data_IF_871039318810
#
_entry.id   IF_871039318810
#
_cell.length_a   1.000
_cell.length_b   1.000
_cell.length_c   1.000
_cell.angle_alpha   90.00
_cell.angle_beta   90.00
_cell.angle_gamma   90.00
#
_symmetry.space_group_name_H-M   'P 1'
#
loop_
_entity.id
_entity.type
_entity.pdbx_description
1 polymer ?
#
# COMPACT_ATOMS: atom_id res chain seq x y z
N UNK A 1 24.26 12.05 -11.41
CA UNK A 1 22.63 11.76 -10.24
C UNK A 1 22.10 10.84 -11.12
N UNK A 2 21.52 9.87 -9.99
CA UNK A 2 20.59 8.33 -10.57
C UNK A 2 19.86 8.82 -10.53
N UNK A 3 18.69 9.05 -11.40
CA UNK A 3 17.40 9.51 -12.13
C UNK A 3 16.88 8.02 -12.04
N UNK A 4 15.72 8.51 -10.74
CA UNK A 4 14.35 7.20 -10.96
C UNK A 4 13.87 8.17 -9.78
N UNK A 5 11.91 8.14 -9.74
CA UNK A 5 11.06 7.03 -10.09
C UNK A 5 10.46 7.63 -11.01
N UNK A 6 9.92 8.50 -11.06
CA UNK A 6 8.46 9.26 -11.74
C UNK A 6 8.45 10.16 -13.14
N UNK A 7 9.81 10.53 -13.35
CA UNK A 7 9.97 11.61 -14.96
C UNK A 7 11.07 12.19 -14.53
N UNK A 8 11.87 12.84 -15.62
CA UNK A 8 12.88 13.55 -15.83
C UNK A 8 13.09 14.69 -14.50
N UNK A 9 13.91 14.31 -13.86
CA UNK A 9 14.31 15.39 -12.48
C UNK A 9 13.63 15.17 -11.31
N UNK A 10 12.88 14.40 -11.03
CA UNK A 10 12.20 13.95 -9.81
C UNK A 10 13.47 13.24 -9.09
N UNK A 11 13.39 13.76 -7.28
CA UNK A 11 14.34 13.20 -6.43
C UNK A 11 13.74 11.08 -6.33
N UNK A 12 15.00 10.46 -6.36
CA UNK A 12 14.86 9.29 -5.90
C UNK A 12 14.25 9.36 -4.14
N UNK A 13 13.30 7.80 -4.23
CA UNK A 13 13.17 7.14 -2.91
C UNK A 13 13.75 7.72 -1.52
N UNK A 14 15.23 7.00 -2.24
CA UNK A 14 16.68 7.16 -1.29
C UNK A 14 16.61 8.79 -0.81
N UNK A 15 16.40 9.45 -2.20
CA UNK A 15 16.40 11.13 -1.43
C UNK A 15 15.47 11.94 -0.69
N UNK A 16 13.80 10.90 -0.85
CA UNK A 16 13.23 11.43 -0.21
C UNK A 16 13.59 10.98 1.09
N UNK A 17 13.50 9.37 1.75
CA UNK A 17 13.78 8.96 3.02
C UNK A 17 14.79 9.35 3.81
N UNK A 18 15.66 9.71 3.18
CA UNK A 18 16.71 10.79 3.89
C UNK A 18 16.56 11.96 4.21
N UNK A 19 16.00 12.82 3.99
CA UNK A 19 15.29 14.25 4.00
C UNK A 19 13.80 14.10 4.82
N UNK A 20 13.32 12.95 5.32
CA UNK A 20 12.07 12.57 5.89
C UNK A 20 11.98 13.68 6.87
N UNK A 21 11.05 14.42 7.56
CA UNK A 21 9.82 14.50 6.84
C UNK A 21 9.95 15.45 5.79
N UNK A 22 10.76 16.52 5.94
CA UNK A 22 10.72 17.58 5.05
C UNK A 22 10.37 17.46 3.68
N UNK A 23 10.74 16.49 2.98
CA UNK A 23 10.56 15.91 1.67
C UNK A 23 8.99 15.32 1.38
N UNK A 24 7.98 15.03 2.35
CA UNK A 24 6.59 14.53 1.95
C UNK A 24 5.64 15.28 0.95
N UNK A 25 6.10 16.73 0.79
CA UNK A 25 5.25 17.61 -0.65
C UNK A 25 5.86 16.74 -1.39
N UNK A 26 6.77 16.74 -1.78
CA UNK A 26 7.10 15.95 -3.43
C UNK A 26 6.58 14.08 -3.41
N UNK A 27 6.86 13.68 -2.34
CA UNK A 27 5.48 12.75 -2.27
C UNK A 27 4.36 12.72 -2.86
N UNK A 28 3.88 13.52 -1.84
CA UNK A 28 2.05 14.03 -2.60
C UNK A 28 1.74 14.46 -3.44
N UNK A 29 2.80 15.17 -4.66
CA UNK A 29 2.25 15.20 -6.03
C UNK A 29 2.67 13.98 -6.78
N UNK A 30 3.21 12.89 -6.46
CA UNK A 30 2.98 11.51 -7.09
C UNK A 30 1.77 10.81 -6.77
N UNK A 31 1.10 10.94 -5.44
CA UNK A 31 0.17 9.48 -4.73
C UNK A 31 -0.60 10.39 -5.68
N UNK A 32 -0.76 11.86 -5.03
CA UNK A 32 -1.92 12.39 -5.37
C UNK A 32 -2.44 12.60 -7.03
N UNK A 33 -1.33 12.66 -8.31
CA UNK A 33 -1.28 12.81 -9.39
C UNK A 33 -2.36 11.37 -10.14
N UNK A 34 -3.63 11.98 -10.34
CA UNK A 34 -4.59 10.49 -10.86
C UNK A 34 -4.38 10.75 -12.99
N UNK A 35 -3.61 11.98 -13.20
CA UNK A 35 -3.72 12.57 -14.07
C UNK A 35 -3.47 11.11 -15.75
N UNK A 36 -2.85 10.18 -15.08
CA UNK A 36 -2.11 8.87 -15.44
C UNK A 36 -2.33 7.99 -15.03
N UNK A 37 -2.70 6.70 -15.82
CA UNK A 37 -2.64 5.13 -14.95
C UNK A 37 -1.18 4.88 -14.92
N UNK A 38 -1.15 4.67 -13.51
CA UNK A 38 0.33 3.84 -13.36
C UNK A 38 0.81 2.44 -13.80
N UNK A 39 1.85 2.83 -13.99
CA UNK A 39 2.90 1.96 -14.84
C UNK A 39 3.25 0.98 -13.31
N UNK A 40 3.30 0.41 -12.69
CA UNK A 40 3.06 -0.52 -11.49
C UNK A 40 4.19 -1.72 -11.52
N UNK A 41 4.75 -1.97 -13.12
CA UNK A 41 5.98 -3.27 -13.46
C UNK A 41 6.99 -1.97 -12.98
N UNK A 42 7.25 -0.18 -13.88
CA UNK A 42 8.22 -0.03 -13.55
C UNK A 42 8.73 0.64 -12.19
N UNK A 43 7.24 1.50 -11.58
CA UNK A 43 7.15 1.16 -10.00
C UNK A 43 7.76 0.89 -9.68
N UNK A 44 7.23 -0.79 -9.24
CA UNK A 44 7.59 -1.78 -8.27
C UNK A 44 9.13 -2.35 -8.50
N UNK A 45 9.63 -1.76 -10.52
CA UNK A 45 11.24 -2.11 -10.35
C UNK A 45 12.07 -0.99 -9.84
N UNK A 46 11.69 0.04 -10.08
CA UNK A 46 12.29 1.06 -9.67
C UNK A 46 12.55 1.04 -8.56
N UNK A 47 11.36 0.61 -7.30
CA UNK A 47 11.75 0.82 -6.10
C UNK A 47 12.90 -0.32 -5.83
N UNK A 48 12.62 -1.53 -6.25
CA UNK A 48 13.21 -3.00 -6.12
C UNK A 48 14.68 -2.09 -6.13
N UNK A 49 15.42 -1.58 -7.22
CA UNK A 49 16.32 -0.85 -7.65
C UNK A 49 17.11 0.15 -6.51
N UNK A 50 16.17 1.29 -6.45
CA UNK A 50 15.79 2.09 -5.33
C UNK A 50 16.77 1.41 -3.77
N UNK A 51 15.85 0.21 -3.68
CA UNK A 51 16.26 -1.12 -2.41
C UNK A 51 17.61 -1.89 -2.56
N UNK A 52 18.20 -1.20 -3.56
CA UNK A 52 19.23 -2.28 -3.76
C UNK A 52 19.10 -3.76 -4.05
N UNK A 53 17.81 -3.86 -4.11
CA UNK A 53 17.44 -5.11 -5.07
C UNK A 53 17.23 -5.08 -6.41
N UNK A 54 18.46 -6.12 -7.01
CA UNK A 54 18.72 -5.86 -8.62
C UNK A 54 18.51 -7.65 -9.15
N UNK A 55 18.80 -8.32 -8.23
CA UNK A 55 18.32 -9.56 -8.65
C UNK A 55 17.07 -10.27 -8.19
N UNK A 56 16.01 -10.04 -9.02
CA UNK A 56 14.70 -10.87 -8.76
C UNK A 56 13.98 -12.29 -9.50
N UNK A 57 15.41 -12.85 -10.14
CA UNK A 57 15.09 -14.15 -11.28
C UNK A 57 13.62 -14.19 -11.11
N UNK A 58 13.04 -15.08 -11.12
CA UNK A 58 11.58 -15.82 -11.92
C UNK A 58 10.27 -14.63 -11.22
N UNK A 59 10.84 -13.88 -10.21
CA UNK A 59 9.25 -13.27 -9.57
C UNK A 59 9.31 -11.97 -10.74
N UNK A 60 10.60 -11.39 -11.75
CA UNK A 60 10.07 -10.72 -13.10
C UNK A 60 9.03 -10.82 -13.54
N UNK A 61 8.22 -12.49 -13.92
CA UNK A 61 6.86 -12.67 -14.79
C UNK A 61 5.63 -12.48 -13.75
N UNK A 62 6.16 -12.77 -12.74
CA UNK A 62 5.14 -12.86 -11.15
C UNK A 62 4.63 -10.66 -11.10
N UNK A 63 5.77 -9.96 -10.73
CA UNK A 63 5.46 -8.31 -11.18
C UNK A 63 4.98 -8.32 -11.96
N UNK A 64 5.03 -8.48 -13.33
CA UNK A 64 4.35 -8.15 -14.86
C UNK A 64 3.15 -8.38 -14.51
N UNK A 65 2.95 -10.33 -14.13
CA UNK A 65 1.52 -10.74 -13.91
C UNK A 65 0.19 -9.76 -13.22
N UNK A 66 1.00 -9.69 -12.31
CA UNK A 66 0.16 -8.55 -10.39
C UNK A 66 0.05 -7.31 -10.99
N UNK A 67 1.46 -6.64 -11.91
CA UNK A 67 1.08 -5.11 -12.05
C UNK A 67 0.13 -5.35 -13.22
N UNK A 68 -0.23 -6.01 -14.47
CA UNK A 68 -1.06 -5.84 -15.31
C UNK A 68 -2.47 -6.30 -14.88
N UNK A 69 -2.77 -6.59 -13.60
CA UNK A 69 -3.69 -7.72 -12.61
C UNK A 69 -4.28 -6.14 -11.77
N UNK A 70 -3.64 -5.43 -10.98
CA UNK A 70 -3.27 -4.46 -10.34
C UNK A 70 -3.63 -3.04 -11.01
N UNK A 71 -3.44 -3.28 -12.39
CA UNK A 71 -3.75 -2.26 -13.08
C UNK A 71 -5.37 -1.87 -13.76
N UNK A 72 -6.25 -2.96 -13.52
CA UNK A 72 -7.86 -3.17 -13.77
C UNK A 72 -8.20 -3.11 -13.01
N UNK A 73 -9.45 -2.31 -12.83
CA UNK A 73 -10.42 -1.58 -12.06
C UNK A 73 -11.89 -2.19 -12.36
N UNK A 74 -12.18 -3.34 -12.57
CA UNK A 74 -13.25 -4.13 -12.69
C UNK A 74 -14.75 -3.68 -12.64
N UNK A 75 -14.89 -2.98 -11.32
CA UNK A 75 -15.70 -2.87 -10.54
C UNK A 75 -15.73 -1.45 -10.08
N UNK A 76 -15.37 -0.34 -10.80
CA UNK A 76 -14.99 1.17 -10.88
C UNK A 76 -15.00 1.55 -9.52
N UNK A 77 -13.74 1.00 -8.50
CA UNK A 77 -13.62 1.56 -7.56
C UNK A 77 -13.27 2.84 -7.46
N UNK A 78 -13.71 4.03 -6.67
CA UNK A 78 -13.52 5.18 -6.39
C UNK A 78 -12.29 5.28 -5.30
N UNK A 79 -12.00 4.77 -4.67
CA UNK A 79 -11.19 4.98 -3.36
C UNK A 79 -10.21 3.65 -3.57
N UNK A 80 -10.47 2.71 -3.36
CA UNK A 80 -9.29 0.96 -3.60
C UNK A 80 -9.26 1.03 -5.24
N UNK A 81 -8.57 2.05 -5.96
CA UNK A 81 -8.43 1.84 -7.62
C UNK A 81 -6.71 1.53 -7.62
N UNK A 82 -6.46 1.59 -8.85
CA UNK A 82 -4.68 1.79 -9.35
C UNK A 82 -4.28 2.91 -8.57
N UNK A 83 -4.69 4.56 -8.09
CA UNK A 83 -3.60 5.21 -7.54
C UNK A 83 -3.95 4.95 -5.85
N UNK A 84 -4.57 4.31 -5.17
CA UNK A 84 -4.40 3.89 -4.02
C UNK A 84 -3.07 2.76 -4.13
N UNK A 85 -3.13 1.41 -4.73
CA UNK A 85 -2.01 0.93 -4.75
C UNK A 85 -0.70 1.83 -5.12
N UNK A 86 -0.81 2.56 -5.63
CA UNK A 86 0.68 3.41 -6.17
C UNK A 86 0.80 3.72 -4.45
N UNK A 87 -0.27 4.33 -4.06
CA UNK A 87 -0.03 5.29 -3.04
C UNK A 87 0.95 4.28 -1.87
N UNK A 88 0.07 2.83 -1.86
CA UNK A 88 0.81 1.76 -0.56
C UNK A 88 2.14 1.64 -1.08
N UNK A 89 2.35 1.01 -2.62
CA UNK A 89 3.51 0.76 -2.84
C UNK A 89 4.52 1.43 -2.68
N UNK A 90 4.39 2.55 -2.79
CA UNK A 90 5.48 3.76 -2.19
C UNK A 90 5.93 3.62 -1.07
N UNK A 91 4.42 4.33 -0.15
CA UNK A 91 5.05 4.69 1.07
C UNK A 91 5.06 2.90 1.55
N UNK A 92 5.18 1.71 1.45
CA UNK A 92 5.48 0.73 1.71
C UNK A 92 6.85 1.12 1.49
N UNK A 93 7.62 1.04 0.54
CA UNK A 93 8.93 0.99 0.72
C UNK A 93 9.45 2.28 0.86
N UNK A 94 9.09 3.26 1.15
CA UNK A 94 10.25 4.80 1.82
C UNK A 94 9.67 4.08 3.61
N UNK A 95 8.92 3.71 4.21
CA UNK A 95 8.64 2.85 5.48
C UNK A 95 9.79 2.32 5.45
N UNK A 96 10.07 0.86 4.63
CA UNK A 96 11.22 -0.12 4.80
C UNK A 96 12.21 1.06 4.54
N UNK A 97 12.58 1.49 3.63
CA UNK A 97 14.00 2.67 3.78
C UNK A 97 14.16 3.17 5.25
N UNK A 98 13.21 3.85 5.39
CA UNK A 98 13.42 4.38 6.98
C UNK A 98 13.54 3.26 8.47
N UNK A 99 12.82 2.23 8.17
CA UNK A 99 13.32 1.26 9.08
C UNK A 99 14.46 0.35 8.73
N UNK A 100 14.81 0.46 7.95
CA UNK A 100 16.60 -0.08 7.53
C UNK A 100 16.28 -1.72 7.25
N UNK A 101 15.15 -1.81 6.00
CA UNK A 101 14.47 -3.50 5.96
C UNK A 101 15.42 -3.62 5.07
N UNK A 102 16.33 -4.43 5.15
CA UNK A 102 17.49 -5.06 3.92
C UNK A 102 17.47 -6.02 3.54
N UNK A 103 16.41 -6.80 3.84
CA UNK A 103 16.18 -8.26 3.25
C UNK A 103 15.80 -8.74 1.93
N UNK A 104 16.81 -8.68 0.82
CA UNK A 104 16.10 -8.66 -0.49
C UNK A 104 14.92 -9.84 -0.96
N UNK A 105 14.88 -10.40 -0.08
CA UNK A 105 13.54 -11.40 -0.60
C UNK A 105 12.24 -10.81 0.07
N UNK A 106 12.50 -10.75 1.24
CA UNK A 106 11.33 -9.90 1.82
C UNK A 106 10.90 -8.26 1.50
N UNK A 107 11.43 -8.04 1.13
CA UNK A 107 11.33 -6.22 -0.02
C UNK A 107 10.50 -6.91 -1.04
N UNK A 108 11.40 -8.11 -1.82
CA UNK A 108 10.54 -8.53 -3.00
C UNK A 108 8.90 -8.68 -2.54
N UNK A 109 9.11 -9.58 -1.42
CA UNK A 109 7.39 -10.19 -1.04
C UNK A 109 6.80 -8.67 -0.43
N UNK A 110 7.33 -7.66 0.42
CA UNK A 110 7.18 -6.47 0.34
C UNK A 110 6.07 -5.72 -0.92
N UNK A 111 7.00 -5.52 -1.90
CA UNK A 111 6.23 -4.99 -2.74
C UNK A 111 5.84 -5.47 -3.60
N UNK A 112 5.08 -7.06 -3.97
CA UNK A 112 4.73 -8.11 -4.31
C UNK A 112 3.09 -7.50 -3.16
N UNK A 113 3.01 -7.60 -2.03
CA UNK A 113 2.02 -7.63 -1.09
C UNK A 113 1.23 -6.54 -1.06
N UNK A 114 2.24 -5.10 -1.07
CA UNK A 114 1.58 -3.97 -1.18
C UNK A 114 0.96 -3.46 -2.71
N UNK A 115 1.56 -3.99 -3.73
CA UNK A 115 1.01 -4.19 -5.08
C UNK A 115 -0.66 -4.70 -4.66
N UNK A 116 -0.97 -6.05 -4.59
CA UNK A 116 -2.15 -6.65 -4.21
C UNK A 116 -2.48 -6.91 -3.24
N UNK A 117 -2.46 -6.00 -1.84
CA UNK A 117 -3.36 -5.82 -0.94
C UNK A 117 -5.11 -5.89 -1.17
N UNK A 118 -5.43 -4.92 -2.07
CA UNK A 118 -6.66 -4.62 -2.13
C UNK A 118 -7.29 -4.94 -3.55
N UNK A 119 -6.22 -6.56 -4.50
CA UNK A 119 -6.18 -6.87 -5.62
C UNK A 119 -7.89 -7.65 -6.07
N UNK A 120 -8.76 -7.31 -6.89
CA UNK A 120 -10.58 -7.59 -7.16
C UNK A 120 -11.24 -7.15 -6.39
N UNK A 121 -10.82 -6.15 -4.81
CA UNK A 121 -11.70 -5.40 -4.40
C UNK A 121 -12.82 -5.11 -4.86
N UNK A 122 -14.17 -5.02 -4.31
CA UNK A 122 -15.45 -4.90 -4.52
C UNK A 122 -16.08 -3.59 -4.68
N UNK A 123 -15.40 -2.63 -4.51
CA UNK A 123 -15.79 -1.34 -4.32
C UNK A 123 -17.04 -1.30 -3.26
N UNK A 124 -17.25 -1.77 -2.28
CA UNK A 124 -18.06 -1.73 -1.62
C UNK A 124 -17.71 -2.65 -0.23
N UNK A 125 -18.65 -2.62 1.03
CA UNK A 125 -18.02 -2.91 2.30
C UNK A 125 -19.00 -4.91 2.32
N UNK A 126 -18.56 -5.59 1.99
CA UNK A 126 -19.08 -6.95 2.97
C UNK A 126 -19.12 -7.03 4.28
N UNK A 127 -20.64 -6.70 4.63
CA UNK A 127 -20.75 -6.57 6.29
C UNK A 127 -20.98 -8.46 6.56
N UNK A 128 -21.67 -9.24 5.87
CA UNK A 128 -21.91 -10.40 6.63
C UNK A 128 -20.49 -11.53 6.66
N UNK A 129 -19.61 -11.31 5.74
CA UNK A 129 -18.29 -11.74 6.69
C UNK A 129 -16.91 -11.00 6.27
N UNK A 130 -16.91 -11.09 7.39
CA UNK A 130 -15.43 -10.49 8.02
C UNK A 130 -14.02 -11.06 7.35
N UNK A 131 -13.35 -9.97 6.60
CA UNK A 131 -12.06 -10.37 5.90
C UNK A 131 -12.19 -11.10 4.40
N UNK A 132 -13.16 -10.99 3.95
CA UNK A 132 -13.88 -11.74 2.68
C UNK A 132 -12.85 -10.67 1.54
N UNK A 133 -12.92 -9.34 1.65
CA UNK A 133 -12.44 -8.41 0.71
C UNK A 133 -10.38 -9.05 0.57
N UNK A 134 -10.03 -9.13 1.61
CA UNK A 134 -8.48 -9.51 2.17
C UNK A 134 -7.78 -10.60 1.89
N UNK A 135 -9.34 -12.12 1.92
CA UNK A 135 -9.22 -13.74 1.50
C UNK A 135 -8.94 -13.57 0.24
N UNK A 136 -9.84 -12.65 -0.52
CA UNK A 136 -10.41 -12.96 -1.98
C UNK A 136 -8.51 -12.18 -2.98
N UNK A 137 -8.15 -10.91 -2.28
CA UNK A 137 -7.28 -10.50 -2.49
C UNK A 137 -6.52 -11.28 -2.35
N UNK A 138 -6.00 -11.82 -1.22
CA UNK A 138 -5.03 -13.34 -1.31
C UNK A 138 -5.01 -14.54 -1.93
N UNK A 139 -6.24 -14.94 -2.50
CA UNK A 139 -6.56 -16.05 -3.01
C UNK A 139 -6.30 -15.75 -4.89
N UNK A 140 -6.00 -14.23 -5.20
CA UNK A 140 -5.86 -14.09 -6.19
C UNK A 140 -3.87 -14.00 -6.52
N UNK A 141 -3.16 -13.42 -5.16
CA UNK A 141 -1.90 -13.66 -5.25
C UNK A 141 -1.62 -14.76 -5.14
N UNK A 142 -2.41 -15.83 -4.49
CA UNK A 142 -1.56 -16.85 -4.10
C UNK A 142 -1.63 -18.04 -5.14
N UNK A 143 -3.00 -17.14 -6.27
CA UNK A 143 -2.70 -17.99 -7.80
C UNK A 143 -1.38 -18.05 -8.60
N UNK A 144 -1.25 -16.66 -8.16
CA UNK A 144 -0.04 -16.41 -9.25
C UNK A 144 1.39 -16.53 -9.03
N UNK A 145 1.32 -16.94 -7.30
CA UNK A 145 2.95 -17.15 -6.62
C UNK A 145 2.71 -18.70 -5.97
N UNK A 146 1.83 -19.33 -6.46
CA UNK A 146 1.76 -20.62 -5.53
C UNK A 146 2.81 -21.71 -5.46
N UNK A 147 3.73 -21.29 -6.42
CA UNK A 147 4.83 -22.18 -6.86
C UNK A 147 5.80 -21.90 -6.18
N UNK A 148 6.39 -20.57 -5.45
CA UNK A 148 7.12 -20.04 -5.10
C UNK A 148 6.82 -19.81 -3.34
N UNK A 149 5.91 -19.85 -2.68
CA UNK A 149 5.50 -19.85 -1.56
C UNK A 149 5.82 -21.42 -0.67
N UNK A 150 6.49 -21.19 -0.23
CA UNK A 150 6.86 -22.35 0.96
C UNK A 150 5.22 -22.93 2.32
N UNK A 151 4.81 -23.71 3.06
CA UNK A 151 3.78 -23.63 3.47
C UNK A 151 3.74 -22.51 5.23
N UNK A 152 4.88 -22.40 4.89
CA UNK A 152 5.36 -21.20 6.02
C UNK A 152 4.95 -19.53 5.62
N UNK A 153 5.54 -19.43 4.23
CA UNK A 153 5.00 -18.03 3.71
C UNK A 153 3.75 -18.01 3.38
N UNK A 154 3.25 -18.58 3.26
CA UNK A 154 1.19 -18.76 2.46
C UNK A 154 0.51 -18.61 3.59
N UNK A 155 0.38 -19.52 4.66
CA UNK A 155 0.09 -19.06 6.22
C UNK A 155 0.50 -17.10 6.51
N UNK A 156 1.65 -17.16 6.51
CA UNK A 156 2.11 -15.32 6.91
C UNK A 156 1.60 -14.59 6.36
N UNK A 157 1.28 -15.01 5.18
CA UNK A 157 0.87 -13.69 3.84
C UNK A 157 -0.68 -13.93 4.32
N UNK A 158 -1.61 -14.53 4.12
CA UNK A 158 -2.54 -14.90 4.93
C UNK A 158 -3.33 -14.14 5.91
N UNK A 159 -2.01 -14.13 7.07
CA UNK A 159 -2.36 -13.17 8.00
C UNK A 159 -1.81 -12.19 7.72
N UNK A 160 -0.94 -11.52 6.85
CA UNK A 160 -0.82 -10.14 6.71
C UNK A 160 -1.82 -9.62 5.66
N UNK A 161 -2.38 -10.13 4.62
CA UNK A 161 -3.75 -9.44 4.46
C UNK A 161 -4.78 -9.73 4.96
N UNK A 162 -5.36 -10.51 5.97
CA UNK A 162 -6.50 -10.73 6.93
C UNK A 162 -6.04 -9.18 7.60
N UNK A 163 -5.17 -9.31 8.34
CA UNK A 163 -4.53 -7.89 8.93
C UNK A 163 -4.55 -6.59 8.55
N UNK A 164 -5.14 -6.05 7.27
CA UNK A 164 -5.79 -5.15 6.48
C UNK A 164 -7.16 -4.86 6.78
N UNK A 165 -7.70 -5.85 6.99
CA UNK A 165 -9.03 -5.55 7.95
C UNK A 165 -9.22 -4.82 8.72
N UNK A 166 -9.75 -3.23 8.29
CA UNK A 166 -9.81 -2.10 8.83
C UNK A 166 -10.46 -2.23 10.16
N UNK A 167 -11.37 -2.47 10.55
CA UNK A 167 -12.31 -2.90 11.96
C UNK A 167 -11.36 -3.68 13.08
N UNK A 168 -10.36 -4.40 12.76
CA UNK A 168 -9.88 -5.32 13.30
C UNK A 168 -8.82 -4.91 13.63
N UNK A 169 -8.08 -4.19 14.79
CA UNK A 169 -6.58 -3.74 14.96
C UNK A 169 -5.90 -4.88 15.41
N UNK A 170 -4.89 -5.79 14.57
CA UNK A 170 -3.93 -6.88 14.63
C UNK A 170 -3.54 -6.78 16.46
N UNK A 171 -3.37 -7.39 17.28
CA UNK A 171 -2.37 -7.34 18.71
C UNK A 171 -0.71 -7.50 18.18
N UNK A 172 0.03 -7.49 19.07
CA UNK A 172 1.25 -8.04 19.17
C UNK A 172 2.28 -8.19 17.63
N UNK A 173 1.44 -7.47 16.84
CA UNK A 173 2.36 -7.89 15.48
C UNK A 173 4.07 -7.88 15.80
N UNK A 174 4.57 -9.12 15.57
CA UNK A 174 6.31 -9.33 15.13
C UNK A 174 6.54 -9.07 13.84
N UNK A 175 5.87 -9.05 13.27
CA UNK A 175 6.64 -9.54 11.69
C UNK A 175 6.79 -7.83 11.02
N UNK A 176 7.18 -7.60 10.80
CA UNK A 176 8.58 -6.10 9.98
C UNK A 176 7.61 -5.93 8.88
N UNK A 177 7.47 -6.83 7.70
CA UNK A 177 6.69 -6.84 6.81
C UNK A 177 5.62 -6.12 7.13
N UNK A 178 4.56 -6.68 8.06
CA UNK A 178 3.06 -6.89 8.08
C UNK A 178 2.77 -5.28 8.89
N UNK A 179 3.90 -4.77 9.73
CA UNK A 179 3.92 -3.25 10.18
C UNK A 179 4.34 -2.02 8.98
N UNK A 180 4.44 -2.95 8.03
CA UNK A 180 5.30 -1.78 6.86
C UNK A 180 3.85 -1.45 5.92
N UNK A 181 2.95 -3.00 5.79
CA UNK A 181 1.80 -2.46 4.74
C UNK A 181 0.74 -2.43 6.03
N UNK A 182 0.50 -2.16 7.16
CA UNK A 182 -0.30 -1.91 7.62
C UNK A 182 -0.63 -0.26 7.93
N UNK A 183 0.95 -0.02 8.03
CA UNK A 183 1.14 2.02 8.18
C UNK A 183 0.96 2.25 7.08
N UNK A 184 1.18 1.58 5.86
CA UNK A 184 0.94 2.27 4.36
C UNK A 184 -0.13 2.25 3.90
N UNK A 185 -0.99 1.32 4.25
CA UNK A 185 -2.55 1.39 3.92
C UNK A 185 -2.87 2.62 4.73
N UNK A 186 -3.25 2.59 6.00
CA UNK A 186 -3.75 3.32 6.63
C UNK A 186 -2.45 5.32 6.15
N UNK A 187 -1.53 4.73 6.06
CA UNK A 187 -1.38 6.59 5.82
C UNK A 187 -1.19 6.60 4.51
N UNK A 188 -1.31 6.17 3.39
CA UNK A 188 -1.97 6.48 2.24
C UNK A 188 -2.98 7.60 2.22
N UNK A 189 -4.33 7.58 2.94
CA UNK A 189 -5.65 8.33 3.21
C UNK A 189 -4.80 9.49 4.36
N UNK A 190 -3.76 9.27 4.99
CA UNK A 190 -3.18 10.54 6.49
C UNK A 190 -2.36 11.73 5.88
N UNK A 191 -1.35 10.95 5.41
CA UNK A 191 0.04 11.43 5.25
C UNK A 191 0.12 13.01 4.41
N UNK A 192 -1.01 13.15 3.94
CA UNK A 192 -0.74 14.76 2.62
C UNK A 192 -1.84 15.96 4.27
N UNK A 193 -2.06 15.78 4.99
CA UNK A 193 -2.98 16.85 6.15
C UNK A 193 -4.00 16.42 5.83
N UNK A 194 -5.34 17.66 6.03
CA UNK A 194 -6.86 16.94 6.81
C UNK A 194 -7.35 17.53 5.00
N UNK A 195 -7.10 18.39 4.63
CA UNK A 195 -7.41 18.79 3.09
C UNK A 195 -7.58 17.73 2.30
N UNK A 196 -6.79 16.94 2.11
CA UNK A 196 -6.07 15.58 1.11
C UNK A 196 -7.16 14.23 2.02
N UNK A 197 -7.16 14.52 3.31
CA UNK A 197 -7.98 13.14 3.84
C UNK A 197 -9.15 13.39 3.46
N UNK A 198 -9.65 14.51 3.76
CA UNK A 198 -11.15 14.16 3.46
C UNK A 198 -11.60 13.97 1.83
N UNK A 199 -10.60 14.53 1.03
CA UNK A 199 -10.81 13.79 -0.37
C UNK A 199 -10.67 13.03 -0.73
N UNK A 200 -9.81 11.93 0.17
CA UNK A 200 -9.84 10.38 0.05
C UNK A 200 -11.18 9.93 0.99
N UNK A 201 -11.96 10.57 1.57
CA UNK A 201 -12.85 10.29 2.59
C UNK A 201 -14.18 10.50 1.27
N UNK A 202 -14.12 11.28 1.11
CA UNK A 202 -15.00 11.44 -0.51
C UNK A 202 -15.11 10.44 -1.43
N UNK A 203 -14.23 9.93 -2.08
CA UNK A 203 -14.04 8.77 -2.96
C UNK A 203 -14.77 7.47 -1.98
N UNK A 204 -14.23 7.23 -0.55
CA UNK A 204 -14.16 5.91 -0.07
C UNK A 204 -16.09 6.24 0.18
N UNK A 205 -16.27 7.22 0.80
CA UNK A 205 -18.02 7.64 0.91
C UNK A 205 -19.01 7.08 -0.06
N UNK A 206 -18.42 7.53 -1.62
CA UNK A 206 -19.30 6.98 -2.35
C UNK A 206 -18.92 5.56 -2.99
N UNK A 207 -17.63 5.31 -2.76
CA UNK A 207 -17.66 3.46 -2.57
C UNK A 207 -18.25 2.61 -2.02
N UNK A 208 -18.59 2.69 -0.95
CA UNK A 208 -18.97 2.66 0.61
C UNK A 208 -20.42 2.74 0.64
N UNK A 209 -20.87 3.69 -0.45
CA UNK A 209 -22.29 4.31 -0.03
C UNK A 209 -22.81 4.69 1.37
N UNK A 210 -21.72 5.77 1.73
CA UNK A 210 -22.26 6.09 3.03
C UNK A 210 -23.05 7.37 3.05
N UNK A 211 -24.01 7.35 3.69
CA UNK A 211 -24.63 8.51 3.57
C UNK A 211 -24.48 10.07 3.84
N UNK A 212 -23.42 9.83 5.16
CA UNK A 212 -22.98 11.11 6.12
C UNK A 212 -22.14 12.14 4.73
N UNK A 213 -21.69 13.36 5.17
CA UNK A 213 -20.92 13.99 4.73
C UNK A 213 -19.47 13.61 5.16
N UNK A 214 -18.78 13.92 3.80
CA UNK A 214 -16.95 13.02 4.15
C UNK A 214 -16.53 13.08 4.94
N UNK A 215 -16.07 14.99 5.91
CA UNK A 215 -15.94 15.05 6.91
C UNK A 215 -16.32 14.45 8.51
N UNK A 216 -17.34 14.18 8.20
CA UNK A 216 -18.06 13.13 9.20
C UNK A 216 -16.92 11.85 9.44
N UNK A 217 -17.20 10.89 8.11
CA UNK A 217 -15.99 9.66 7.86
C UNK A 217 -14.61 10.16 8.12
N UNK A 218 -14.61 10.72 7.43
CA UNK A 218 -13.24 11.37 7.67
C UNK A 218 -12.49 11.61 9.19
N UNK A 219 -13.51 12.48 10.23
CA UNK A 219 -13.02 12.26 11.29
C UNK A 219 -13.50 11.28 12.64
N UNK A 220 -14.71 10.56 11.93
CA UNK A 220 -14.45 9.06 12.53
C UNK A 220 -13.91 8.07 12.44
N UNK A 221 -12.99 8.10 11.27
CA UNK A 221 -11.73 7.43 10.96
C UNK A 221 -10.29 8.16 11.84
N UNK A 222 -10.26 9.70 12.09
CA UNK A 222 -9.19 9.90 12.63
C UNK A 222 -9.32 9.32 14.36
N UNK A 223 -11.26 9.51 14.85
CA UNK A 223 -10.88 8.76 16.22
C UNK A 223 -10.57 7.50 16.37
N UNK A 224 -11.09 6.58 15.10
CA UNK A 224 -10.67 5.25 15.13
C UNK A 224 -8.85 5.16 15.21
N UNK A 225 -8.34 5.61 14.30
CA UNK A 225 -7.20 5.86 14.55
C UNK A 225 -6.24 5.96 16.37
N UNK A 226 -7.28 7.54 16.38
CA UNK A 226 -6.19 7.33 17.92
C UNK A 226 -6.42 6.40 19.31
N UNK A 227 -7.44 5.20 18.69
CA UNK A 227 -7.20 3.88 19.28
C UNK A 227 -6.57 3.01 18.73
N UNK A 228 -6.24 3.35 17.58
CA UNK A 228 -5.48 2.59 16.56
C UNK A 228 -4.36 2.81 16.09
N UNK A 229 -3.39 2.81 17.01
CA UNK A 229 -1.88 3.66 16.84
C UNK A 229 -1.37 2.96 15.98
N UNK A 230 -0.23 3.85 15.10
CA UNK A 230 0.67 3.06 14.02
C UNK A 230 1.86 2.45 14.63
N UNK A 231 1.93 1.38 14.18
CA UNK A 231 2.88 -0.16 14.26
C UNK A 231 4.37 0.80 14.51
N UNK A 232 5.04 1.87 13.13
CA UNK A 232 6.42 2.12 12.90
C UNK A 232 6.65 3.39 13.94
N UNK A 233 7.85 3.74 14.42
CA UNK A 233 8.05 5.24 14.69
C UNK A 233 8.49 6.24 13.91
N UNK A 234 8.45 5.78 12.08
CA UNK A 234 8.68 6.43 11.31
C UNK A 234 7.32 6.88 10.80
N UNK A 235 6.35 5.97 11.01
CA UNK A 235 4.82 6.30 10.84
C UNK A 235 4.21 7.75 11.27
N UNK A 236 4.38 7.25 12.63
CA UNK A 236 4.04 7.65 13.67
C UNK A 236 4.48 9.52 13.31
N UNK A 237 6.07 9.40 12.47
CA UNK A 237 6.33 11.03 12.61
C UNK A 237 6.06 11.61 11.08
N UNK A 238 4.82 10.91 10.21
CA UNK A 238 4.48 11.15 9.29
C UNK A 238 3.56 11.89 9.46
N UNK A 239 2.35 11.44 10.32
CA UNK A 239 1.11 12.47 10.40
C UNK A 239 1.33 13.68 10.82
#
# INVERSE_FOLDING_TARGET
MRQYIFEKNHPSLSYIARNWPNTKHLLKKFVLSNYKKPNFYKICTSCLFDMNVHKIGNFRNILKKLSKLSSQNFTYNSYHDQHHFKAVVLISCLLAKLSHFKKSEEIIWLIIIALTHDLNHQGRRVVNKSYYQEDRSFKELSFVVFKKLSNRNYKRFQRVFRSTYFPVKPINVKDHLEKIILDADVLASLMFGMKTGIKLAERLKHEIRFDNKADVLFRGFLNLLNTKSLYLDSSKKSC
#
